data_IF_906832509639
#
_entry.id   IF_906832509639
#
_cell.length_a   1.000
_cell.length_b   1.000
_cell.length_c   1.000
_cell.angle_alpha   90.00
_cell.angle_beta   90.00
_cell.angle_gamma   90.00
#
_symmetry.space_group_name_H-M   'P 1'
#
loop_
_entity.id
_entity.type
_entity.pdbx_description
1 polymer ?
#
# COMPACT_ATOMS: atom_id res chain seq x y z
N UNK A 1 7.84 -5.90 22.08
CA UNK A 1 6.34 -5.61 21.35
C UNK A 1 6.44 -5.93 20.04
N UNK A 2 6.01 -6.87 19.29
CA UNK A 2 5.89 -6.47 17.85
C UNK A 2 5.40 -5.43 17.12
N UNK A 3 5.56 -4.81 16.30
CA UNK A 3 5.15 -3.90 15.37
C UNK A 3 4.69 -3.87 13.97
N UNK A 4 3.43 -4.38 13.64
CA UNK A 4 2.80 -4.89 13.02
C UNK A 4 1.89 -3.78 11.75
N UNK A 5 2.30 -3.83 10.19
CA UNK A 5 1.91 -2.95 9.76
C UNK A 5 1.34 -3.33 8.34
N UNK A 6 0.48 -2.39 7.93
CA UNK A 6 -0.24 -2.93 6.93
C UNK A 6 -0.24 -1.56 5.37
N UNK A 7 0.00 -2.04 4.35
CA UNK A 7 0.22 -1.06 3.27
C UNK A 7 -0.90 -1.14 2.83
N UNK A 8 -1.52 -0.32 2.87
CA UNK A 8 -2.85 -0.69 1.64
C UNK A 8 -3.10 0.03 0.17
N UNK A 9 -3.27 0.30 -1.03
CA UNK A 9 -3.37 0.21 -1.91
C UNK A 9 -3.86 -0.86 -2.91
N UNK A 10 -4.12 -0.40 -4.40
CA UNK A 10 -5.09 -0.77 -5.39
C UNK A 10 -4.17 -1.40 -5.65
N UNK A 11 -2.45 -1.09 -6.36
CA UNK A 11 -1.87 -1.87 -6.73
C UNK A 11 -2.30 -2.54 -8.25
N UNK A 12 -2.44 -1.58 -8.96
CA UNK A 12 -2.90 -2.03 -10.06
C UNK A 12 -2.10 -1.53 -11.34
N UNK A 13 -0.85 -2.04 -11.42
CA UNK A 13 -0.02 -3.01 -11.28
C UNK A 13 0.64 -2.60 -9.92
N UNK A 14 1.40 -3.23 -9.23
CA UNK A 14 2.56 -2.96 -8.18
C UNK A 14 3.79 -2.89 -9.37
N UNK A 15 4.31 -1.21 -8.27
CA UNK A 15 5.45 -1.20 -9.50
C UNK A 15 6.62 -0.96 -8.76
N UNK A 16 7.76 -0.57 -8.87
CA UNK A 16 9.02 -0.55 -8.74
C UNK A 16 9.25 0.30 -7.48
N UNK A 17 8.38 1.02 -7.64
CA UNK A 17 8.17 2.63 -6.35
C UNK A 17 7.18 1.79 -4.81
N UNK A 18 6.73 0.97 -5.38
CA UNK A 18 5.95 0.08 -4.23
C UNK A 18 6.86 -1.08 -3.73
N UNK A 19 7.44 -1.65 -4.78
CA UNK A 19 8.26 -2.65 -4.12
C UNK A 19 9.69 -2.24 -3.03
N UNK A 20 10.21 -1.22 -3.94
CA UNK A 20 11.03 0.09 -2.64
C UNK A 20 10.55 0.48 -1.26
N UNK A 21 9.29 0.63 -1.55
CA UNK A 21 8.25 0.96 0.06
C UNK A 21 8.45 -0.28 0.73
N UNK A 22 7.81 -1.31 0.33
CA UNK A 22 7.72 -2.25 0.77
C UNK A 22 8.88 -3.43 1.36
N UNK A 23 9.97 -2.98 1.04
CA UNK A 23 10.95 -3.27 1.00
C UNK A 23 11.47 -2.49 2.14
N UNK A 24 11.69 -1.24 2.46
CA UNK A 24 12.02 -0.71 3.69
C UNK A 24 10.98 -0.42 4.75
N UNK A 25 9.62 -0.57 4.60
CA UNK A 25 8.79 -1.38 5.51
C UNK A 25 9.22 -2.51 6.12
N UNK A 26 9.42 -3.19 5.91
CA UNK A 26 9.40 -4.55 5.59
C UNK A 26 10.98 -4.32 6.75
N UNK A 27 12.24 -3.80 6.27
CA UNK A 27 13.24 -3.40 7.76
C UNK A 27 12.57 -2.89 9.07
N UNK A 28 11.56 -2.17 8.90
CA UNK A 28 11.44 -1.10 10.05
C UNK A 28 10.46 -1.79 10.76
N UNK A 29 9.38 -2.42 10.48
CA UNK A 29 8.39 -3.87 11.75
C UNK A 29 8.73 -4.82 11.12
N UNK A 30 7.95 -5.71 12.58
CA UNK A 30 8.09 -6.80 12.53
C UNK A 30 7.58 -7.50 11.10
N UNK A 31 6.24 -7.29 10.96
CA UNK A 31 5.51 -7.93 10.17
C UNK A 31 4.95 -6.56 9.22
N UNK A 32 4.59 -6.90 7.75
CA UNK A 32 4.00 -5.87 7.03
C UNK A 32 2.89 -6.68 6.06
N UNK A 33 1.96 -6.15 6.00
CA UNK A 33 0.85 -7.00 5.28
C UNK A 33 0.32 -5.79 4.28
N UNK A 34 1.09 -5.91 3.00
CA UNK A 34 0.11 -5.89 1.58
C UNK A 34 -1.06 -5.72 1.05
N UNK A 35 -2.10 -5.14 1.60
CA UNK A 35 -3.50 -5.11 1.19
C UNK A 35 -3.98 -4.41 0.00
N UNK A 36 -3.94 -5.42 -0.85
CA UNK A 36 -4.75 -4.33 -2.02
C UNK A 36 -6.33 -4.30 -1.79
N UNK A 37 -6.79 -3.37 -2.56
CA UNK A 37 -8.42 -3.32 -2.21
C UNK A 37 -9.10 -3.87 -3.45
N UNK A 38 -10.17 -4.57 -3.01
CA UNK A 38 -11.22 -5.38 -3.37
C UNK A 38 -11.52 -4.69 -4.84
N UNK A 39 -12.67 -3.44 -3.59
CA UNK A 39 -13.48 -2.43 -4.75
C UNK A 39 -12.69 -1.01 -4.78
N UNK A 40 -11.87 -0.87 -5.76
CA UNK A 40 -11.43 0.34 -5.82
C UNK A 40 -12.40 1.31 -6.38
N UNK A 41 -12.45 2.47 -5.83
CA UNK A 41 -13.10 4.04 -6.71
C UNK A 41 -13.44 3.40 -7.84
N UNK A 42 -11.87 3.42 -9.06
CA UNK A 42 -11.72 3.20 -10.64
C UNK A 42 -11.89 2.04 -10.91
N UNK A 43 -12.08 1.27 -11.73
CA UNK A 43 -12.18 0.45 -12.76
C UNK A 43 -10.95 -0.25 -13.09
N UNK A 44 -10.87 -1.35 -12.30
CA UNK A 44 -9.15 -1.72 -11.93
C UNK A 44 -8.51 -2.57 -13.86
N UNK A 45 -7.52 -2.65 -13.79
CA UNK A 45 -6.98 -3.02 -15.50
C UNK A 45 -7.14 -4.38 -15.11
N UNK A 46 -6.35 -4.43 -14.08
CA UNK A 46 -6.27 -6.10 -13.38
C UNK A 46 -7.20 -6.79 -12.44
N UNK A 47 -7.88 -7.35 -12.54
CA UNK A 47 -8.63 -8.32 -11.61
C UNK A 47 -7.93 -8.71 -10.72
N UNK A 48 -8.76 -8.57 -8.76
CA UNK A 48 -8.14 -8.61 -7.70
C UNK A 48 -6.98 -10.03 -7.59
N UNK A 49 -7.67 -10.75 -8.26
CA UNK A 49 -6.69 -12.34 -7.69
C UNK A 49 -5.17 -11.83 -9.00
N UNK A 50 -5.27 -11.27 -9.53
CA UNK A 50 -4.28 -11.03 -10.75
C UNK A 50 -3.02 -10.03 -10.21
N UNK A 51 -3.70 -9.09 -9.41
CA UNK A 51 -2.67 -8.10 -8.92
C UNK A 51 -2.38 -8.46 -7.55
N UNK A 52 -2.91 -9.30 -7.01
CA UNK A 52 -2.34 -10.15 -6.18
C UNK A 52 -1.33 -10.52 -6.02
N UNK A 53 -1.71 -11.77 -7.07
CA UNK A 53 -0.93 -12.73 -7.57
C UNK A 53 0.73 -12.23 -7.99
N UNK A 54 0.64 -11.09 -9.18
CA UNK A 54 1.35 -10.07 -9.17
C UNK A 54 2.89 -9.38 -7.84
N UNK A 55 2.07 -9.10 -7.54
CA UNK A 55 2.09 -8.67 -5.74
C UNK A 55 3.38 -9.39 -5.37
N UNK A 56 2.77 -10.85 -4.87
CA UNK A 56 3.55 -11.85 -4.09
C UNK A 56 4.52 -12.09 -4.98
N UNK A 57 4.48 -12.19 -6.07
CA UNK A 57 5.76 -12.80 -7.16
C UNK A 57 6.77 -11.71 -7.11
N UNK A 58 6.61 -10.57 -6.97
CA UNK A 58 7.13 -9.08 -6.75
C UNK A 58 7.71 -9.26 -5.52
N UNK A 59 7.23 -9.86 -4.20
CA UNK A 59 7.47 -9.66 -3.05
C UNK A 59 7.66 -10.59 -2.32
N UNK A 60 8.28 -11.97 -3.44
CA UNK A 60 8.68 -13.44 -2.08
C UNK A 60 9.48 -13.59 -1.97
N UNK A 61 10.78 -12.85 -1.98
CA UNK A 61 11.83 -12.22 -0.86
C UNK A 61 12.30 -11.84 0.05
N UNK A 62 10.80 -11.10 0.41
CA UNK A 62 10.60 -10.45 1.50
C UNK A 62 9.84 -11.87 2.70
N UNK A 63 10.40 -11.83 3.48
CA UNK A 63 9.83 -13.31 4.69
C UNK A 63 8.66 -12.86 5.53
N UNK A 64 9.23 -11.52 5.59
CA UNK A 64 7.98 -10.68 6.79
C UNK A 64 6.69 -9.99 5.77
N UNK A 65 6.59 -10.23 5.20
CA UNK A 65 5.52 -9.45 3.85
C UNK A 65 4.52 -10.66 3.48
N UNK A 66 3.23 -10.20 3.82
CA UNK A 66 2.57 -11.22 3.76
C UNK A 66 1.77 -9.85 2.67
N UNK A 67 0.92 -11.14 1.33
CA UNK A 67 -0.16 -10.32 0.21
C UNK A 67 -1.48 -10.86 0.33
N UNK A 68 -2.54 -9.56 0.85
CA UNK A 68 -3.55 -10.44 0.66
C UNK A 68 -4.41 -9.54 0.44
N UNK A 69 -5.66 -9.93 -0.47
CA UNK A 69 -7.04 -9.02 -0.64
C UNK A 69 -7.87 -8.75 -0.01
N UNK A 70 -8.27 -7.43 0.57
CA UNK A 70 -9.86 -6.70 1.30
C UNK A 70 -10.36 -5.82 0.78
N UNK A 71 -11.23 -5.81 1.58
CA UNK A 71 -12.79 -5.29 1.24
C UNK A 71 -13.41 -4.11 2.22
N UNK A 72 -13.90 -3.44 2.14
CA UNK A 72 -14.74 -2.16 3.75
C UNK A 72 -13.15 -1.56 3.87
N UNK A 73 -13.47 -0.85 4.74
CA UNK A 73 -12.65 0.17 5.75
C UNK A 73 -11.01 0.07 6.01
N UNK A 74 -10.41 0.45 5.21
CA UNK A 74 -9.13 0.08 5.97
C UNK A 74 -8.67 -0.12 7.35
N UNK A 75 -9.27 0.88 7.76
CA UNK A 75 -9.35 1.09 10.04
C UNK A 75 -9.67 -0.47 10.14
N UNK A 76 -11.25 -0.99 9.85
CA UNK A 76 -11.21 -2.41 10.36
C UNK A 76 -10.55 -3.45 10.06
N UNK A 77 -10.20 -3.42 8.84
CA UNK A 77 -9.23 -4.41 8.37
C UNK A 77 -8.01 -4.33 9.25
N UNK A 78 -7.54 -3.42 9.50
CA UNK A 78 -5.75 -3.63 10.20
C UNK A 78 -6.31 -4.02 11.83
N UNK A 79 -7.28 -2.88 12.32
CA UNK A 79 -7.51 -3.65 13.73
C UNK A 79 -8.23 -4.91 13.43
N UNK A 80 -8.77 -5.45 12.75
CA UNK A 80 -9.13 -7.03 12.83
C UNK A 80 -8.48 -8.11 12.46
N UNK A 81 -7.12 -7.44 12.14
CA UNK A 81 -5.64 -8.55 11.88
C UNK A 81 -4.61 -7.89 12.58
N UNK A 82 -5.13 -7.12 13.66
CA UNK A 82 -4.07 -6.49 15.02
C UNK A 82 -2.90 -5.91 13.97
N UNK A 83 -2.62 -5.11 12.92
CA UNK A 83 -2.06 -4.15 12.40
C UNK A 83 -2.39 -2.38 13.05
N UNK A 84 -1.24 -2.58 13.49
CA UNK A 84 -1.03 -0.87 14.68
C UNK A 84 -1.16 0.10 13.39
N UNK A 85 -0.36 -0.38 12.52
CA UNK A 85 0.27 0.86 11.79
C UNK A 85 -0.51 0.96 10.43
N UNK A 86 -0.38 1.86 9.92
CA UNK A 86 -0.49 2.20 7.82
C UNK A 86 0.54 2.84 7.89
N UNK A 87 0.84 1.99 6.37
CA UNK A 87 2.17 2.56 6.24
C UNK A 87 1.76 3.33 4.80
N UNK A 88 1.77 4.56 4.55
CA UNK A 88 1.70 5.10 3.50
C UNK A 88 2.56 6.18 2.47
N UNK A 89 2.26 5.72 1.12
CA UNK A 89 4.03 6.33 0.59
C UNK A 89 3.32 7.68 -0.10
N UNK A 90 4.11 8.57 -0.10
CA UNK A 90 4.44 10.16 -0.72
C UNK A 90 5.05 10.45 -1.69
N UNK A 91 4.69 10.85 -2.56
CA UNK A 91 5.07 10.78 -4.00
C UNK A 91 5.52 12.41 -4.28
N UNK A 92 4.48 13.41 -3.89
CA UNK A 92 4.42 14.70 -3.85
C UNK A 92 3.98 15.81 -2.70
N UNK A 93 3.65 16.92 -2.43
CA UNK A 93 3.24 17.79 -1.65
C UNK A 93 1.62 17.53 -1.47
N UNK A 94 0.83 17.48 -2.97
CA UNK A 94 -0.17 17.21 -2.99
C UNK A 94 -0.84 15.79 -2.77
N UNK A 95 0.19 14.72 -2.59
CA UNK A 95 0.09 13.51 -1.99
C UNK A 95 -0.32 13.51 -0.73
N UNK A 96 0.52 14.50 0.11
CA UNK A 96 0.80 14.42 1.48
C UNK A 96 -0.41 14.83 1.90
N UNK A 97 -1.14 16.11 1.16
CA UNK A 97 -2.06 16.80 1.63
C UNK A 97 -3.39 15.89 2.02
N UNK A 98 -3.77 14.96 0.79
CA UNK A 98 -4.61 14.12 0.88
C UNK A 98 -4.47 13.06 1.53
N UNK A 99 -3.24 12.36 1.97
CA UNK A 99 -2.98 11.46 2.73
C UNK A 99 -2.99 11.61 4.06
N UNK A 100 -2.69 12.92 4.29
CA UNK A 100 -2.65 13.50 5.80
C UNK A 100 -4.17 13.70 6.14
N UNK A 101 -5.03 13.73 5.53
CA UNK A 101 -6.92 14.30 5.63
C UNK A 101 -7.02 12.41 5.90
N UNK A 102 -6.39 11.71 5.20
CA UNK A 102 -7.01 10.00 4.92
C UNK A 102 -6.46 9.53 6.72
N UNK A 103 -5.43 10.18 6.61
CA UNK A 103 -4.73 9.83 8.00
C UNK A 103 -5.34 10.25 9.61
N UNK A 104 -5.96 11.42 9.03
CA UNK A 104 -6.38 12.34 10.46
C UNK A 104 -8.21 11.34 10.37
N UNK A 105 -8.78 11.10 9.37
CA UNK A 105 -9.92 10.19 9.87
C UNK A 105 -9.96 8.95 9.98
N UNK A 106 -8.50 8.36 9.81
CA UNK A 106 -8.49 7.24 10.30
C UNK A 106 -8.62 6.90 12.00
N UNK A 107 -7.49 8.16 12.36
CA UNK A 107 -7.43 8.16 13.56
C UNK A 107 -8.03 8.80 14.39
N UNK A 108 -9.21 9.17 13.93
CA UNK A 108 -10.37 9.91 14.27
C UNK A 108 -11.40 8.56 14.52
N UNK A 109 -11.22 7.16 13.76
CA UNK A 109 -12.13 6.43 13.76
C UNK A 109 -11.64 5.04 14.84
N UNK A 110 -10.14 4.86 14.84
CA UNK A 110 -9.53 4.30 15.60
C UNK A 110 -8.08 4.75 16.30
N UNK A 111 -8.16 5.16 17.44
CA UNK A 111 -7.12 6.35 17.71
C UNK A 111 -6.07 5.19 18.36
N UNK A 112 -5.93 3.73 18.07
CA UNK A 112 -4.53 2.82 17.82
C UNK A 112 -4.12 2.84 17.31
N UNK A 113 -4.75 2.88 15.59
CA UNK A 113 -3.67 3.16 14.82
C UNK A 113 -2.73 4.07 13.97
N UNK A 114 -1.52 4.66 14.37
CA UNK A 114 -1.32 5.01 13.51
C UNK A 114 -1.06 5.08 12.27
N UNK A 115 -0.76 6.07 11.75
CA UNK A 115 -0.20 6.80 10.07
C UNK A 115 1.18 6.74 10.12
N UNK A 116 2.36 6.36 8.73
CA UNK A 116 3.34 6.47 8.98
C UNK A 116 3.84 6.51 7.17
N UNK A 117 4.54 8.08 7.13
CA UNK A 117 4.43 8.24 5.74
C UNK A 117 6.13 7.93 5.49
N UNK A 118 5.89 7.15 4.15
CA UNK A 118 7.13 7.02 3.54
C UNK A 118 7.47 7.87 1.97
N UNK A 119 8.40 7.95 2.10
CA UNK A 119 8.66 9.16 0.74
C UNK A 119 9.63 7.57 -0.16
N UNK A 120 9.07 7.78 -1.41
CA UNK A 120 10.12 6.61 -2.86
C UNK A 120 11.01 7.08 -2.80
N UNK A 121 12.37 6.61 -2.70
CA UNK A 121 13.57 6.80 -3.45
C UNK A 121 13.04 7.94 -4.81
N UNK A 122 14.46 8.64 -4.95
CA UNK A 122 13.95 9.83 -5.84
C UNK A 122 13.99 9.07 -7.28
N UNK A 123 14.63 8.01 -7.65
CA UNK A 123 14.19 7.17 -8.86
C UNK A 123 12.88 7.10 -9.42
N UNK A 124 11.98 6.88 -8.51
CA UNK A 124 11.10 6.42 -8.79
C UNK A 124 9.80 7.38 -8.51
N UNK A 125 10.15 8.24 -8.06
CA UNK A 125 9.32 9.61 -7.72
C UNK A 125 8.35 9.41 -8.72
N UNK A 126 8.88 9.71 -10.20
CA UNK A 126 7.54 9.79 -11.08
C UNK A 126 6.70 8.87 -11.62
N UNK A 127 6.99 7.00 -10.81
CA UNK A 127 6.77 6.03 -11.29
C UNK A 127 5.47 5.84 -10.76
N UNK A 128 4.40 5.40 -11.42
CA UNK A 128 2.98 5.21 -10.90
C UNK A 128 2.15 4.32 -11.50
N UNK A 129 1.09 3.69 -11.11
CA UNK A 129 0.61 2.20 -11.71
C UNK A 129 -0.31 2.97 -12.79
N UNK A 130 -0.73 4.28 -12.86
CA UNK A 130 -1.45 4.79 -13.69
C UNK A 130 -0.58 4.99 -14.89
N UNK A 131 1.02 5.87 -14.55
CA UNK A 131 1.60 5.66 -15.77
C UNK A 131 2.32 4.41 -16.61
N UNK A 132 2.25 3.25 -15.81
CA UNK A 132 2.53 2.10 -16.15
C UNK A 132 1.48 1.80 -17.30
N UNK A 133 0.30 1.83 -16.45
CA UNK A 133 -1.15 1.59 -17.32
C UNK A 133 -1.08 2.41 -18.56
N UNK A 134 -1.09 3.30 -18.71
CA UNK A 134 -1.00 4.29 -19.87
C UNK A 134 -0.40 4.00 -21.26
N UNK A 135 1.40 3.51 -20.57
CA UNK A 135 2.71 3.44 -21.22
C UNK A 135 1.65 1.77 -22.21
N UNK A 136 0.86 0.81 -20.92
CA UNK A 136 0.27 -0.32 -21.62
C UNK A 136 -0.29 -0.55 -22.42
N UNK A 137 -1.25 1.02 -22.75
CA UNK A 137 -2.12 1.00 -23.39
C UNK A 137 -1.78 1.31 -25.22
N UNK A 138 -0.57 2.45 -24.64
CA UNK A 138 0.29 2.99 -25.95
C UNK A 138 1.03 1.87 -26.85
N UNK A 139 1.25 0.46 -26.35
CA UNK A 139 2.16 -0.22 -27.13
C UNK A 139 1.44 -0.90 -27.47
#
# INVERSE_FOLDING_TARGET
>A
MKRNAMYPGTFDPITNGHHDLVRRAASIFDRVVVAIAANPNKAPMFPLEERVDMARRVLHDLPNVEVVGYSGLTVVFARDNDLSVVVRGLRAVSDFEFEFQLANMSRHLDREIESVFLTPQEQFTFISSTLVRDRKSVV
#
